data_IF_223162840295
#
_entry.id   IF_223162840295
#
_cell.length_a   1.000
_cell.length_b   1.000
_cell.length_c   1.000
_cell.angle_alpha   90.00
_cell.angle_beta   90.00
_cell.angle_gamma   90.00
#
_symmetry.space_group_name_H-M   'P 1'
#
loop_
_entity.id
_entity.type
_entity.pdbx_description
1 polymer ?
#
# COMPACT_ATOMS: atom_id res chain seq x y z
N UNK A 1 1.44 -4.11 -19.16
CA UNK A 1 0.08 -3.84 -18.88
C UNK A 1 -0.35 -2.81 -19.78
N UNK A 2 -1.53 -2.80 -20.06
CA UNK A 2 -2.14 -1.42 -20.72
C UNK A 2 -2.41 -0.27 -20.03
N UNK A 3 -2.40 0.65 -20.80
CA UNK A 3 -2.79 2.08 -19.99
C UNK A 3 -4.04 1.78 -19.56
N UNK A 4 -5.20 1.45 -19.90
CA UNK A 4 -6.33 1.03 -19.78
C UNK A 4 -6.71 -0.09 -18.20
N UNK A 5 -5.69 -1.23 -18.73
CA UNK A 5 -5.91 -1.97 -17.35
C UNK A 5 -5.06 -1.22 -16.03
N UNK A 6 -4.03 -0.23 -16.06
CA UNK A 6 -4.11 0.61 -14.82
C UNK A 6 -5.07 1.39 -14.13
N UNK A 7 -5.64 2.18 -15.44
CA UNK A 7 -7.00 3.01 -14.84
C UNK A 7 -7.80 1.76 -13.89
N UNK A 8 -8.34 1.10 -14.88
CA UNK A 8 -8.98 0.37 -13.90
C UNK A 8 -8.78 -0.02 -12.71
N UNK A 9 -7.38 -0.19 -12.50
CA UNK A 9 -6.97 -0.68 -11.20
C UNK A 9 -6.91 0.33 -10.13
N UNK A 10 -6.59 1.66 -11.03
CA UNK A 10 -7.18 3.03 -10.11
C UNK A 10 -8.38 3.40 -9.59
N UNK A 11 -9.62 3.04 -10.39
CA UNK A 11 -10.95 3.12 -10.15
C UNK A 11 -10.84 2.02 -8.90
N UNK A 12 -10.70 0.99 -8.99
CA UNK A 12 -10.65 0.04 -8.15
C UNK A 12 -10.31 0.14 -6.62
N UNK A 13 -8.81 1.40 -6.35
CA UNK A 13 -8.49 1.17 -5.46
C UNK A 13 -9.29 2.54 -4.70
N UNK A 14 -9.58 3.08 -5.83
CA UNK A 14 -10.43 4.41 -5.11
C UNK A 14 -11.85 3.84 -4.48
N UNK A 15 -12.55 2.81 -5.15
CA UNK A 15 -13.24 2.30 -4.89
C UNK A 15 -13.77 1.67 -3.64
N UNK A 16 -12.60 0.96 -3.38
CA UNK A 16 -12.16 0.62 -1.80
C UNK A 16 -11.69 1.69 -0.84
N UNK A 17 -11.37 2.67 -1.16
CA UNK A 17 -11.07 3.73 -0.06
C UNK A 17 -9.42 3.45 0.13
N UNK A 18 -8.64 2.75 -0.39
CA UNK A 18 -7.49 2.99 -0.60
C UNK A 18 -6.08 3.51 -0.83
N UNK A 19 -6.79 4.82 -2.05
CA UNK A 19 -6.19 5.74 -2.62
C UNK A 19 -7.20 7.09 -2.22
N UNK A 20 -6.47 8.04 -1.75
CA UNK A 20 -7.54 9.45 -1.96
C UNK A 20 -7.95 9.65 -3.46
N UNK A 21 -9.00 10.99 -3.30
CA UNK A 21 -9.34 11.65 -4.44
C UNK A 21 -8.50 12.01 -5.25
N UNK A 22 -7.56 12.88 -4.81
CA UNK A 22 -6.50 13.69 -4.99
C UNK A 22 -5.24 12.87 -5.84
N UNK A 23 -4.61 11.73 -5.13
CA UNK A 23 -4.18 10.75 -5.46
C UNK A 23 -4.52 10.15 -6.37
N UNK A 24 -5.62 9.42 -6.76
CA UNK A 24 -6.22 9.30 -8.14
C UNK A 24 -5.65 10.16 -8.64
N UNK A 25 -6.65 11.15 -8.95
CA UNK A 25 -6.24 12.73 -10.02
C UNK A 25 -4.76 12.42 -10.25
N UNK A 26 -3.54 12.16 -9.15
CA UNK A 26 -2.45 12.50 -10.20
C UNK A 26 -1.68 11.66 -10.49
N UNK A 27 -2.08 9.82 -10.10
CA UNK A 27 -1.81 8.67 -10.74
C UNK A 27 -2.63 8.64 -12.10
N UNK A 28 -3.80 8.81 -12.42
CA UNK A 28 -4.42 9.32 -13.68
C UNK A 28 -3.70 9.82 -14.64
N UNK A 29 -3.51 10.85 -14.53
CA UNK A 29 -2.71 11.85 -14.87
C UNK A 29 -1.29 11.50 -15.54
N UNK A 30 -0.28 11.24 -14.77
CA UNK A 30 0.44 10.42 -15.14
C UNK A 30 0.60 9.09 -16.17
N UNK A 31 -0.22 8.15 -15.78
CA UNK A 31 -1.15 7.20 -16.85
C UNK A 31 -1.45 7.91 -18.50
N UNK A 32 -2.03 8.46 -17.84
CA UNK A 32 -2.53 9.65 -19.16
C UNK A 32 -1.28 10.08 -20.04
N UNK A 33 -0.81 10.56 -19.19
CA UNK A 33 0.72 11.70 -20.04
C UNK A 33 1.41 10.53 -20.73
N UNK A 34 1.62 9.38 -19.73
CA UNK A 34 2.47 8.19 -20.54
C UNK A 34 2.11 7.99 -21.61
N UNK A 35 0.50 7.14 -22.26
CA UNK A 35 -0.24 6.94 -23.10
C UNK A 35 -0.09 8.04 -24.05
N UNK A 36 0.30 9.64 -24.10
CA UNK A 36 0.75 10.30 -24.92
C UNK A 36 1.70 10.38 -25.22
N UNK A 37 2.38 10.30 -24.77
CA UNK A 37 3.97 10.78 -24.48
C UNK A 37 4.60 9.27 -25.88
N UNK A 38 3.50 8.10 -25.48
CA UNK A 38 4.41 6.51 -26.08
C UNK A 38 4.45 6.41 -27.74
N UNK A 39 3.62 7.35 -28.27
CA UNK A 39 3.15 7.22 -29.93
C UNK A 39 4.50 7.61 -30.91
N UNK A 40 5.41 8.11 -30.60
CA UNK A 40 6.58 7.81 -31.67
C UNK A 40 7.67 7.13 -31.04
N UNK A 41 8.23 6.13 -31.82
CA UNK A 41 9.29 5.55 -32.57
C UNK A 41 9.92 5.10 -31.52
N UNK A 42 10.33 3.87 -30.80
CA UNK A 42 11.67 2.73 -31.50
C UNK A 42 12.89 3.52 -30.64
N UNK A 43 13.44 2.02 -29.82
CA UNK A 43 15.17 2.02 -29.89
C UNK A 43 15.89 2.77 -29.12
N UNK A 44 16.55 2.24 -28.11
CA UNK A 44 17.80 2.32 -27.49
C UNK A 44 18.44 3.23 -26.90
N UNK A 45 18.66 3.90 -26.05
CA UNK A 45 20.10 4.01 -25.62
C UNK A 45 20.03 4.53 -24.12
N UNK A 46 20.62 3.87 -23.49
CA UNK A 46 21.25 3.98 -22.03
C UNK A 46 22.23 5.20 -21.96
N UNK A 47 22.10 6.30 -21.40
CA UNK A 47 22.98 7.64 -21.31
C UNK A 47 23.07 7.38 -20.03
N UNK A 48 24.34 7.42 -19.83
CA UNK A 48 25.37 8.09 -18.55
C UNK A 48 25.59 9.39 -18.20
N UNK A 49 25.76 10.19 -17.51
CA UNK A 49 25.92 11.46 -17.72
C UNK A 49 27.30 11.51 -17.66
N UNK A 50 27.53 12.40 -19.20
CA UNK A 50 29.42 13.01 -18.96
C UNK A 50 29.36 14.39 -18.81
N UNK A 51 30.27 15.06 -18.39
CA UNK A 51 30.77 16.60 -18.49
C UNK A 51 30.89 17.64 -19.56
N UNK A 52 30.17 18.95 -19.73
CA UNK A 52 30.53 19.85 -21.15
C UNK A 52 31.69 20.40 -20.58
N UNK A 53 33.07 20.65 -21.96
CA UNK A 53 33.68 21.76 -21.75
C UNK A 53 33.12 22.30 -22.83
N UNK A 54 33.33 23.88 -23.05
CA UNK A 54 33.08 25.00 -23.48
C UNK A 54 33.62 25.33 -24.99
N UNK A 55 32.74 26.47 -25.85
CA UNK A 55 33.47 27.20 -26.39
C UNK A 55 32.42 27.96 -27.08
N UNK A 56 32.69 29.54 -27.10
CA UNK A 56 31.97 30.34 -27.91
C UNK A 56 32.42 30.57 -29.55
N UNK A 57 32.07 31.51 -30.22
CA UNK A 57 32.23 32.55 -30.55
C UNK A 57 31.24 33.46 -31.20
N UNK A 58 31.43 35.38 -31.06
CA UNK A 58 30.76 36.28 -31.02
C UNK A 58 30.52 36.59 -32.55
N UNK A 59 29.51 37.58 -32.82
CA UNK A 59 29.23 38.92 -33.76
C UNK A 59 28.54 38.51 -35.15
N UNK A 60 27.56 39.19 -35.11
CA UNK A 60 27.73 40.81 -35.92
C UNK A 60 25.97 41.21 -36.19
N UNK A 61 25.66 42.62 -36.30
CA UNK A 61 24.26 43.12 -36.38
C UNK A 61 24.16 43.89 -37.63
N UNK A 62 22.82 43.72 -38.30
CA UNK A 62 22.49 44.40 -38.96
C UNK A 62 21.06 44.65 -39.60
N UNK A 63 20.71 45.86 -39.68
CA UNK A 63 19.02 46.47 -40.16
C UNK A 63 19.34 47.48 -41.07
N UNK A 64 18.11 47.91 -41.62
CA UNK A 64 17.09 48.12 -42.15
C UNK A 64 16.41 47.92 -43.34
N UNK A 65 15.26 47.55 -43.54
CA UNK A 65 14.04 48.65 -44.33
C UNK A 65 12.78 47.87 -45.21
N UNK A 66 11.93 48.37 -44.85
CA UNK A 66 10.98 48.65 -45.61
C UNK A 66 10.04 47.29 -46.28
N UNK A 67 8.50 47.20 -46.03
CA UNK A 67 7.38 48.32 -46.12
C UNK A 67 5.88 47.52 -46.36
N UNK A 68 4.78 48.09 -45.77
CA UNK A 68 3.78 47.69 -45.75
C UNK A 68 2.77 48.37 -46.79
N UNK A 69 2.10 48.01 -47.73
CA UNK A 69 0.52 48.01 -46.79
C UNK A 69 -0.36 46.80 -47.12
N UNK A 70 -1.39 46.67 -46.51
CA UNK A 70 -2.49 46.86 -46.12
C UNK A 70 -3.68 46.62 -47.42
N UNK A 71 -4.77 45.60 -47.27
CA UNK A 71 -6.35 46.17 -47.70
C UNK A 71 -6.40 44.87 -48.39
N UNK A 72 -7.56 43.84 -48.68
CA UNK A 72 -8.79 44.11 -48.21
C UNK A 72 -9.93 42.87 -48.24
N UNK A 73 -11.52 43.03 -48.06
CA UNK A 73 -12.21 41.37 -47.70
C UNK A 73 -12.98 41.21 -48.38
N UNK A 74 -13.66 39.45 -48.20
CA UNK A 74 -14.62 39.51 -49.48
C UNK A 74 -14.71 37.91 -49.25
N UNK A 75 -16.00 37.37 -48.57
CA UNK A 75 -17.38 35.96 -48.77
C UNK A 75 -17.65 36.24 -50.04
N UNK A 76 -18.03 35.10 -50.74
CA UNK A 76 -19.06 34.60 -50.66
C UNK A 76 -19.31 33.09 -50.90
N UNK A 77 -20.01 31.90 -50.46
CA UNK A 77 -20.83 31.41 -50.90
C UNK A 77 -20.68 30.06 -51.81
N UNK A 78 -21.05 28.79 -51.22
CA UNK A 78 -21.56 27.78 -52.09
C UNK A 78 -20.93 26.60 -52.03
N UNK A 79 -21.36 24.93 -51.53
CA UNK A 79 -20.52 23.74 -52.25
C UNK A 79 -21.12 22.51 -51.48
N UNK A 80 -21.69 21.51 -50.63
CA UNK A 80 -21.49 20.69 -50.61
C UNK A 80 -21.12 19.79 -51.97
N UNK A 81 -20.08 18.54 -51.03
CA UNK A 81 -21.13 17.14 -50.93
C UNK A 81 -20.38 16.60 -49.47
N UNK A 82 -21.50 15.98 -48.69
CA UNK A 82 -21.51 15.04 -47.99
C UNK A 82 -20.23 13.55 -47.99
N UNK A 83 -19.70 13.76 -47.03
CA UNK A 83 -18.48 13.05 -47.07
C UNK A 83 -19.36 11.49 -46.12
N UNK A 84 -19.25 10.56 -46.50
CA UNK A 84 -19.94 9.34 -45.83
C UNK A 84 -18.88 9.03 -44.64
N UNK A 85 -19.48 9.10 -43.40
CA UNK A 85 -18.22 8.40 -41.78
C UNK A 85 -18.75 6.71 -42.06
N UNK A 86 -17.77 6.08 -42.11
CA UNK A 86 -17.73 4.64 -42.11
C UNK A 86 -17.56 3.88 -40.58
N UNK A 87 -18.37 4.66 -39.65
CA UNK A 87 -18.05 4.18 -38.15
C UNK A 87 -19.31 3.93 -37.37
N UNK A 88 -19.66 2.16 -37.08
CA UNK A 88 -20.94 2.17 -36.25
C UNK A 88 -21.22 3.14 -35.25
N UNK A 89 -22.49 2.96 -35.07
CA UNK A 89 -23.08 3.91 -33.97
C UNK A 89 -22.37 3.32 -32.57
N UNK A 90 -21.82 4.08 -31.81
CA UNK A 90 -21.57 4.53 -30.59
C UNK A 90 -22.20 3.04 -29.85
N UNK A 91 -21.73 2.63 -29.37
CA UNK A 91 -22.11 1.26 -28.04
C UNK A 91 -22.84 2.02 -26.94
N UNK A 92 -24.17 1.75 -27.24
CA UNK A 92 -24.71 2.17 -25.68
C UNK A 92 -25.13 1.05 -24.59
N UNK A 93 -24.62 1.33 -23.31
CA UNK A 93 -24.59 0.17 -22.46
C UNK A 93 -26.19 0.01 -21.74
N UNK A 94 -26.97 0.90 -22.47
CA UNK A 94 -28.48 0.62 -21.76
C UNK A 94 -29.43 -0.76 -22.21
N UNK A 95 -28.90 -1.84 -23.28
CA UNK A 95 -29.71 -3.02 -23.74
C UNK A 95 -28.80 -4.06 -23.42
N UNK A 96 -27.98 -4.12 -23.00
CA UNK A 96 -27.11 -5.26 -22.12
C UNK A 96 -27.82 -5.76 -21.49
N UNK A 97 -29.13 -4.98 -20.29
CA UNK A 97 -29.63 -5.73 -19.15
C UNK A 97 -30.87 -6.35 -19.73
N UNK A 98 -31.58 -6.27 -20.60
CA UNK A 98 -32.88 -6.96 -21.09
C UNK A 98 -33.21 -8.15 -21.88
N UNK A 99 -31.83 -9.09 -22.49
CA UNK A 99 -31.91 -9.72 -23.22
C UNK A 99 -31.83 -11.04 -22.91
N UNK A 100 -31.62 -11.37 -21.38
CA UNK A 100 -31.72 -12.25 -20.58
C UNK A 100 -32.80 -13.13 -20.01
N UNK A 101 -34.19 -12.58 -20.59
CA UNK A 101 -35.39 -13.51 -19.47
C UNK A 101 -36.73 -13.61 -20.59
N UNK A 102 -36.45 -14.24 -22.21
CA UNK A 102 -37.48 -14.66 -23.30
C UNK A 102 -37.02 -16.09 -23.45
N UNK A 103 -36.77 -17.14 -22.77
CA UNK A 103 -37.50 -18.34 -23.83
C UNK A 103 -38.72 -18.98 -22.40
N UNK A 104 -39.40 -18.86 -22.63
CA UNK A 104 -40.22 -19.84 -22.43
C UNK A 104 -41.18 -20.51 -23.51
N UNK A 105 -41.27 -21.98 -22.70
CA UNK A 105 -42.51 -23.09 -23.70
C UNK A 105 -42.29 -23.64 -24.64
N UNK A 106 -42.04 -24.55 -24.72
CA UNK A 106 -42.80 -25.95 -25.49
C UNK A 106 -42.53 -27.30 -24.93
N UNK A 107 -44.02 -27.33 -24.04
CA UNK A 107 -44.41 -28.94 -23.78
C UNK A 107 -45.03 -29.33 -25.05
N UNK A 108 -45.01 -31.01 -25.36
CA UNK A 108 -45.55 -31.66 -25.45
C UNK A 108 -45.69 -33.42 -25.07
N UNK A 109 -46.03 -33.59 -23.73
CA UNK A 109 -46.83 -34.80 -24.00
C UNK A 109 -45.89 -36.37 -23.24
N UNK A 110 -46.77 -37.71 -22.94
CA UNK A 110 -45.99 -38.27 -21.97
C UNK A 110 -46.40 -39.78 -22.01
N UNK A 111 -44.59 -40.16 -21.65
CA UNK A 111 -44.43 -41.59 -21.33
C UNK A 111 -43.54 -41.88 -20.23
N UNK A 112 -43.21 -41.85 -19.34
CA UNK A 112 -43.31 -43.55 -19.17
C UNK A 112 -41.72 -44.18 -19.10
N UNK A 113 -42.02 -44.49 -17.82
CA UNK A 113 -40.27 -45.53 -16.72
C UNK A 113 -38.96 -45.40 -17.24
N UNK A 114 -38.15 -44.72 -16.26
CA UNK A 114 -37.13 -45.01 -15.84
C UNK A 114 -36.49 -44.04 -14.36
N UNK A 115 -37.06 -44.85 -12.94
CA UNK A 115 -36.12 -44.52 -12.28
C UNK A 115 -34.94 -45.00 -12.43
N UNK A 116 -33.67 -44.68 -12.15
CA UNK A 116 -32.09 -45.81 -12.46
C UNK A 116 -31.92 -44.45 -11.23
N UNK A 117 -31.94 -45.90 -10.06
CA UNK A 117 -30.85 -45.34 -8.83
C UNK A 117 -29.55 -45.98 -9.25
N UNK A 118 -28.71 -45.19 -8.84
CA UNK A 118 -26.91 -45.66 -8.79
C UNK A 118 -26.82 -46.58 -7.51
N UNK A 119 -26.65 -48.42 -7.69
CA UNK A 119 -26.25 -48.46 -6.47
C UNK A 119 -24.72 -48.40 -6.14
N UNK A 120 -24.51 -48.36 -5.18
CA UNK A 120 -22.86 -47.93 -4.10
C UNK A 120 -23.08 -49.98 -3.62
N UNK A 121 -22.11 -49.64 -3.97
CA UNK A 121 -21.75 -51.23 -3.22
C UNK A 121 -20.75 -51.48 -2.07
N UNK A 122 -21.70 -51.49 -0.93
CA UNK A 122 -20.95 -51.76 0.73
C UNK A 122 -20.62 -53.39 0.49
N UNK A 123 -18.48 -53.03 1.02
CA UNK A 123 -17.72 -54.27 0.47
C UNK A 123 -18.04 -54.74 2.65
N UNK A 124 -18.79 -56.02 2.85
CA UNK A 124 -18.61 -56.14 4.31
C UNK A 124 -17.41 -56.97 4.79
N UNK A 125 -16.39 -56.58 5.89
CA UNK A 125 -15.53 -57.15 6.32
C UNK A 125 -15.88 -58.30 7.25
N UNK A 126 -14.85 -59.48 7.38
CA UNK A 126 -15.82 -60.60 7.90
C UNK A 126 -14.85 -60.47 9.49
N UNK A 127 -15.44 -60.70 10.45
CA UNK A 127 -15.14 -60.88 12.22
C UNK A 127 -14.57 -62.48 11.89
N UNK A 128 -13.26 -62.49 13.03
CA UNK A 128 -13.20 -63.72 13.78
C UNK A 128 -11.92 -63.43 14.66
N UNK A 129 -12.02 -63.28 15.63
CA UNK A 129 -10.72 -63.43 16.96
C UNK A 129 -10.98 -62.63 18.07
N UNK A 130 -11.12 -63.49 19.08
CA UNK A 130 -11.58 -63.23 20.57
C UNK A 130 -10.40 -63.06 21.36
N UNK A 131 -10.38 -62.14 22.06
CA UNK A 131 -8.81 -62.17 23.57
C UNK A 131 -9.98 -61.51 24.57
N UNK A 132 -9.94 -62.03 25.74
CA UNK A 132 -10.59 -61.14 27.16
C UNK A 132 -9.72 -60.37 27.79
N UNK A 133 -9.61 -58.88 27.74
CA UNK A 133 -9.41 -58.32 28.49
C UNK A 133 -9.44 -56.55 28.95
N UNK A 134 -10.38 -56.11 29.65
CA UNK A 134 -10.34 -55.56 30.68
C UNK A 134 -10.80 -53.95 29.86
N UNK A 135 -12.01 -53.31 30.28
CA UNK A 135 -12.47 -52.07 30.69
C UNK A 135 -12.01 -50.93 29.97
N UNK A 136 -13.17 -50.19 30.49
CA UNK A 136 -12.73 -48.60 30.36
C UNK A 136 -12.78 -47.81 28.68
N UNK A 137 -13.72 -47.35 28.26
CA UNK A 137 -14.17 -45.83 28.19
C UNK A 137 -14.09 -45.48 26.69
N UNK A 138 -14.65 -45.86 25.45
CA UNK A 138 -14.81 -44.92 24.80
C UNK A 138 -16.45 -44.94 23.76
N UNK A 139 -17.33 -43.63 24.33
CA UNK A 139 -18.90 -43.94 23.76
C UNK A 139 -18.72 -43.20 22.19
N UNK A 140 -19.39 -44.43 21.27
CA UNK A 140 -19.58 -43.74 20.11
C UNK A 140 -20.65 -42.89 19.46
N UNK A 141 -20.95 -42.34 19.58
CA UNK A 141 -22.02 -41.09 19.47
C UNK A 141 -22.56 -41.30 17.73
N UNK A 142 -23.54 -42.25 17.74
CA UNK A 142 -24.15 -42.37 16.12
C UNK A 142 -25.26 -41.22 16.05
N UNK A 143 -25.08 -40.42 15.21
CA UNK A 143 -25.46 -39.00 14.81
C UNK A 143 -26.29 -39.78 13.32
N UNK A 144 -27.78 -40.17 13.93
CA UNK A 144 -28.98 -40.31 13.22
C UNK A 144 -29.16 -39.26 12.33
N UNK A 145 -29.10 -39.51 10.87
CA UNK A 145 -29.40 -37.99 9.90
C UNK A 145 -30.61 -37.82 10.29
N UNK A 146 -30.93 -36.38 10.52
CA UNK A 146 -32.15 -35.71 10.51
C UNK A 146 -32.68 -35.19 9.55
N UNK A 147 -33.71 -35.04 8.48
CA UNK A 147 -34.27 -34.33 7.34
C UNK A 147 -33.88 -32.92 7.58
N UNK A 148 -33.89 -32.07 6.67
CA UNK A 148 -33.47 -30.72 6.90
C UNK A 148 -34.85 -29.67 6.41
N UNK A 149 -35.73 -29.28 6.68
CA UNK A 149 -36.63 -27.95 6.60
C UNK A 149 -36.24 -27.03 5.18
N UNK A 150 -37.29 -27.20 4.16
CA UNK A 150 -37.16 -26.51 3.48
C UNK A 150 -36.90 -24.76 3.47
N UNK A 151 -36.12 -23.92 2.64
CA UNK A 151 -35.62 -22.65 2.68
C UNK A 151 -36.82 -21.74 2.43
N UNK A 152 -37.27 -20.69 2.82
CA UNK A 152 -38.40 -19.63 2.80
C UNK A 152 -38.34 -18.82 1.80
N UNK A 153 -39.37 -18.63 0.82
CA UNK A 153 -39.42 -17.76 -0.04
C UNK A 153 -38.88 -15.92 -0.31
N UNK A 154 -38.34 -15.61 -0.63
CA UNK A 154 -37.93 -14.16 -0.85
C UNK A 154 -39.03 -13.62 -1.35
N UNK A 155 -39.04 -12.41 -0.58
CA UNK A 155 -40.12 -11.60 -1.03
C UNK A 155 -39.73 -10.59 -2.64
N UNK A 156 -40.77 -10.85 -3.00
CA UNK A 156 -40.71 -10.34 -4.39
C UNK A 156 -40.84 -8.53 -4.25
N UNK A 157 -40.16 -7.79 -4.40
CA UNK A 157 -40.50 -6.53 -4.52
C UNK A 157 -41.01 -6.08 -5.78
N UNK A 158 -42.16 -5.73 -6.39
CA UNK A 158 -43.03 -4.97 -7.02
C UNK A 158 -42.61 -4.13 -7.93
N UNK A 159 -43.04 -3.90 -8.89
CA UNK A 159 -42.68 -2.71 -10.40
C UNK A 159 -42.57 -1.12 -9.64
N UNK A 160 -41.56 -0.66 -9.79
CA UNK A 160 -41.75 0.70 -9.20
C UNK A 160 -42.04 1.30 -10.76
N UNK A 161 -43.24 2.12 -10.85
CA UNK A 161 -43.63 3.03 -11.79
C UNK A 161 -42.71 3.98 -12.15
N UNK A 162 -43.05 4.10 -13.99
CA UNK A 162 -41.88 4.97 -14.49
C UNK A 162 -42.29 6.37 -14.08
N UNK A 163 -40.62 7.41 -14.12
CA UNK A 163 -40.86 8.62 -14.35
C UNK A 163 -40.57 9.04 -15.81
N UNK A 164 -41.99 10.01 -16.01
CA UNK A 164 -42.02 10.53 -17.51
C UNK A 164 -41.14 11.60 -17.94
N UNK A 165 -40.64 12.20 -19.27
CA UNK A 165 -39.76 12.84 -19.46
C UNK A 165 -40.31 13.93 -18.92
N UNK A 166 -39.28 14.48 -18.43
CA UNK A 166 -38.67 16.16 -17.77
C UNK A 166 -38.26 16.94 -18.51
N UNK A 167 -38.62 17.50 -19.82
CA UNK A 167 -37.69 19.00 -20.11
C UNK A 167 -37.52 19.46 -19.32
N UNK A 168 -36.23 19.56 -18.61
CA UNK A 168 -35.46 20.60 -17.55
C UNK A 168 -34.15 20.69 -17.68
N UNK A 169 -33.65 21.95 -18.89
CA UNK A 169 -32.89 22.67 -18.98
C UNK A 169 -32.84 23.37 -17.34
N UNK A 170 -31.20 22.85 -16.47
CA UNK A 170 -30.62 23.61 -15.41
C UNK A 170 -30.16 22.76 -14.87
N UNK A 171 -28.93 23.57 -14.33
CA UNK A 171 -27.92 22.77 -13.73
C UNK A 171 -28.05 23.08 -12.36
N UNK A 172 -27.77 22.44 -10.96
CA UNK A 172 -28.18 23.02 -10.15
C UNK A 172 -27.60 24.13 -9.07
N UNK A 173 -26.71 24.68 -9.33
CA UNK A 173 -26.01 25.67 -9.13
C UNK A 173 -26.23 26.73 -9.81
N UNK A 174 -27.47 27.73 -9.15
CA UNK A 174 -28.19 28.78 -9.80
C UNK A 174 -28.06 29.61 -10.45
N UNK A 175 -28.34 29.89 -11.50
CA UNK A 175 -28.34 31.01 -12.31
C UNK A 175 -29.42 31.78 -12.26
N UNK A 176 -29.97 32.75 -11.54
CA UNK A 176 -30.63 33.68 -11.44
C UNK A 176 -30.57 34.86 -10.57
N UNK A 177 -30.58 36.07 -10.97
CA UNK A 177 -30.61 37.80 -10.30
C UNK A 177 -30.40 38.50 -11.55
N UNK A 178 -31.89 39.27 -11.95
CA UNK A 178 -31.31 40.51 -13.36
C UNK A 178 -31.34 41.31 -12.67
N UNK A 179 -30.01 42.44 -13.26
CA UNK A 179 -30.08 43.77 -13.57
C UNK A 179 -29.36 44.32 -12.32
N UNK A 180 -28.16 44.16 -12.35
CA UNK A 180 -27.21 44.97 -11.38
C UNK A 180 -25.77 45.16 -12.21
N UNK A 181 -25.70 46.51 -13.54
CA UNK A 181 -24.26 46.90 -13.58
C UNK A 181 -23.46 47.35 -13.07
N UNK A 182 -21.87 47.19 -13.34
CA UNK A 182 -20.98 47.52 -12.93
C UNK A 182 -20.31 47.04 -11.62
N UNK A 183 -19.18 47.47 -11.36
CA UNK A 183 -18.13 46.33 -10.17
C UNK A 183 -17.90 45.41 -10.28
N UNK A 184 -16.45 44.40 -10.47
CA UNK A 184 -15.56 44.98 -9.53
C UNK A 184 -14.69 43.75 -9.53
N UNK A 185 -13.30 44.04 -9.84
CA UNK A 185 -12.04 42.56 -9.71
C UNK A 185 -11.89 42.37 -8.14
N UNK A 186 -11.58 40.90 -8.38
CA UNK A 186 -11.66 40.07 -7.01
C UNK A 186 -10.67 40.82 -6.29
N UNK A 187 -10.56 42.00 -5.21
CA UNK A 187 -9.47 42.07 -4.41
C UNK A 187 -9.38 41.24 -3.65
N UNK A 188 -9.87 40.27 -3.12
CA UNK A 188 -9.66 39.59 -1.94
C UNK A 188 -8.71 38.17 -1.57
N UNK A 189 -7.60 38.25 -2.94
CA UNK A 189 -6.43 37.51 -2.88
C UNK A 189 -5.34 38.14 -2.57
N UNK A 190 -5.37 39.59 -2.01
CA UNK A 190 -3.89 39.93 -1.98
C UNK A 190 -3.89 40.80 -1.01
N UNK A 191 -2.90 40.92 -0.19
CA UNK A 191 -2.36 41.30 1.31
C UNK A 191 -2.72 40.12 2.82
N UNK A 192 -1.69 39.47 3.19
CA UNK A 192 -0.48 39.96 3.69
C UNK A 192 -0.45 40.05 5.19
N UNK A 193 1.04 39.50 5.80
CA UNK A 193 1.41 40.02 5.99
C UNK A 193 3.08 39.67 5.47
N UNK A 194 4.05 40.76 5.28
CA UNK A 194 5.65 40.73 4.87
C UNK A 194 6.17 41.14 6.49
N UNK A 195 7.12 40.57 6.53
CA UNK A 195 8.10 40.98 7.37
C UNK A 195 9.58 39.62 7.32
N UNK A 196 10.50 39.69 6.46
CA UNK A 196 11.57 40.42 5.77
C UNK A 196 12.63 40.40 4.88
N UNK A 197 12.50 41.05 3.85
CA UNK A 197 13.76 41.09 2.89
C UNK A 197 15.08 41.68 3.85
N UNK A 198 15.80 40.85 3.10
CA UNK A 198 17.20 41.30 3.29
C UNK A 198 18.13 40.39 2.65
N UNK A 199 18.94 40.09 1.85
CA UNK A 199 19.78 40.62 0.63
C UNK A 199 20.31 40.17 -0.41
N UNK A 200 19.80 39.93 -1.64
CA UNK A 200 20.21 39.62 -2.83
C UNK A 200 21.51 39.11 -3.45
N UNK A 201 22.25 38.07 -3.79
CA UNK A 201 23.28 37.93 -5.08
C UNK A 201 23.32 36.40 -5.53
N UNK A 202 22.73 36.14 -6.46
CA UNK A 202 23.27 36.00 -7.83
C UNK A 202 23.85 35.35 -8.36
N UNK A 203 23.02 34.73 -9.75
CA UNK A 203 23.48 33.94 -10.63
C UNK A 203 23.19 32.61 -11.05
N UNK A 204 22.55 32.13 -11.45
CA UNK A 204 22.20 31.22 -12.36
C UNK A 204 23.05 30.37 -12.67
N UNK A 205 23.25 28.74 -12.52
CA UNK A 205 24.17 28.23 -13.48
C UNK A 205 23.73 26.54 -13.06
N UNK A 206 23.50 25.66 -14.16
CA UNK A 206 23.50 24.53 -14.24
C UNK A 206 25.25 23.59 -13.77
N UNK A 207 25.09 22.52 -12.33
CA UNK A 207 25.78 22.07 -12.27
C UNK A 207 26.56 21.03 -10.99
N UNK A 208 26.45 19.68 -11.00
CA UNK A 208 27.18 19.35 -10.06
C UNK A 208 26.09 18.42 -9.02
N UNK A 209 25.95 17.26 -9.27
CA UNK A 209 25.58 15.75 -8.59
C UNK A 209 27.07 15.52 -7.93
N UNK A 210 27.04 15.58 -6.68
CA UNK A 210 28.35 14.70 -6.22
C UNK A 210 29.32 15.71 -5.22
N UNK A 211 28.99 16.04 -4.50
CA UNK A 211 29.39 16.87 -2.70
C UNK A 211 28.55 17.26 -1.79
N UNK A 212 28.34 16.27 -1.21
CA UNK A 212 26.83 16.30 -0.03
C UNK A 212 27.73 16.12 1.17
N UNK A 213 28.97 15.69 1.47
CA UNK A 213 29.54 15.39 2.32
C UNK A 213 30.58 16.74 2.96
N UNK A 214 31.20 17.44 2.15
CA UNK A 214 32.11 18.40 2.27
C UNK A 214 31.63 19.47 2.77
N UNK A 215 29.69 20.00 2.46
CA UNK A 215 29.58 20.79 3.16
C UNK A 215 28.58 21.31 4.95
N UNK A 216 28.87 20.16 5.43
CA UNK A 216 28.51 19.41 6.60
C UNK A 216 30.01 20.18 7.53
N UNK A 217 30.98 19.39 7.10
CA UNK A 217 32.31 19.62 7.63
C UNK A 217 32.54 20.92 7.80
N UNK A 218 32.13 21.88 6.63
CA UNK A 218 33.01 23.24 6.57
C UNK A 218 31.70 24.09 7.32
N UNK A 219 30.95 23.93 7.33
CA UNK A 219 29.83 24.57 8.30
C UNK A 219 30.12 24.36 10.11
N UNK A 220 30.65 23.07 10.22
CA UNK A 220 30.50 22.60 11.78
C UNK A 220 32.16 23.20 11.83
N UNK A 221 33.16 23.41 11.27
CA UNK A 221 34.51 24.75 11.03
C UNK A 221 34.58 25.38 11.33
N UNK A 222 32.97 26.49 11.16
CA UNK A 222 33.40 27.54 11.26
C UNK A 222 32.23 27.98 12.69
N UNK A 223 31.23 27.04 13.05
CA UNK A 223 30.90 27.05 13.94
C UNK A 223 32.02 26.81 15.40
N UNK A 224 32.58 26.33 14.85
CA UNK A 224 33.39 25.86 15.80
C UNK A 224 34.60 27.40 16.07
N UNK A 225 35.13 27.77 15.18
CA UNK A 225 35.55 28.91 14.85
C UNK A 225 35.23 29.99 15.67
N UNK A 226 33.98 29.69 15.52
CA UNK A 226 32.98 31.66 16.31
C UNK A 226 32.79 30.90 17.12
N UNK A 227 33.11 29.88 18.10
CA UNK A 227 33.35 29.45 19.60
C UNK A 227 34.60 29.89 19.90
N UNK A 228 35.28 29.49 19.28
CA UNK A 228 36.88 29.93 19.94
C UNK A 228 37.22 31.50 19.91
N UNK A 229 36.95 31.62 19.26
CA UNK A 229 36.99 33.41 19.31
C UNK A 229 36.37 34.10 19.71
N UNK A 230 34.62 33.84 20.40
CA UNK A 230 34.04 34.69 21.41
C UNK A 230 34.09 34.15 22.81
N UNK A 231 35.27 32.87 23.31
CA UNK A 231 35.35 32.72 24.87
C UNK A 231 36.48 33.53 25.35
N UNK A 232 37.29 34.14 24.35
CA UNK A 232 38.54 35.08 24.93
C UNK A 232 38.11 36.13 25.47
N UNK A 233 38.03 35.49 26.90
CA UNK A 233 38.18 37.02 28.45
C UNK A 233 38.12 36.45 29.75
N UNK A 234 39.41 35.91 29.85
CA UNK A 234 39.94 35.09 31.31
C UNK A 234 40.36 36.08 32.17
N UNK A 235 39.47 36.29 33.55
CA UNK A 235 40.99 37.18 34.40
C UNK A 235 40.85 35.90 35.75
N UNK A 236 42.05 35.87 35.59
CA UNK A 236 43.08 35.14 37.11
C UNK A 236 42.11 34.23 38.17
N UNK A 237 42.86 33.59 38.72
CA UNK A 237 42.45 31.72 39.12
C UNK A 237 41.88 31.93 40.43
N UNK A 238 40.76 31.64 40.96
CA UNK A 238 39.89 31.16 41.90
C UNK A 238 40.48 29.42 42.36
N UNK A 239 40.31 28.94 43.76
CA UNK A 239 40.82 27.67 43.59
C UNK A 239 40.12 26.69 42.83
N UNK A 240 40.28 25.63 42.25
CA UNK A 240 39.55 24.34 41.62
C UNK A 240 38.61 24.13 42.02
N UNK A 241 36.97 24.12 41.54
CA UNK A 241 36.29 23.57 41.79
C UNK A 241 36.41 21.63 40.96
N UNK A 242 36.17 21.27 41.55
CA UNK A 242 36.48 19.76 40.86
C UNK A 242 35.73 19.27 39.28
N UNK A 243 36.32 19.05 38.34
CA UNK A 243 35.90 18.62 37.15
C UNK A 243 34.48 18.40 37.41
N UNK A 244 33.21 18.75 36.97
CA UNK A 244 31.79 18.39 37.21
C UNK A 244 32.04 17.21 35.60
N UNK A 245 32.25 15.95 35.73
CA UNK A 245 32.29 14.95 34.95
C UNK A 245 30.84 15.38 34.29
N UNK A 246 31.23 15.63 32.20
CA UNK A 246 29.97 15.32 31.52
C UNK A 246 29.95 14.37 31.35
N UNK A 247 28.20 14.25 31.92
CA UNK A 247 27.64 12.69 31.71
C UNK A 247 28.18 12.49 30.57
N UNK A 248 28.38 11.27 29.80
CA UNK A 248 28.59 10.17 29.08
C UNK A 248 26.72 10.38 29.16
N UNK A 249 26.05 10.35 27.82
CA UNK A 249 24.88 9.73 27.14
C UNK A 249 24.94 8.07 28.12
N UNK A 250 23.97 7.81 29.15
CA UNK A 250 23.89 6.46 29.68
C UNK A 250 22.57 6.33 28.13
N UNK A 251 23.05 5.42 27.26
CA UNK A 251 22.35 4.35 26.31
C UNK A 251 22.09 3.42 27.45
N UNK A 252 20.74 2.98 27.89
CA UNK A 252 19.96 2.32 27.69
C UNK A 252 20.55 1.28 27.29
N UNK A 253 21.07 0.39 28.19
CA UNK A 253 21.12 -1.31 26.87
C UNK A 253 19.74 -1.86 26.75
N UNK A 254 19.13 -2.19 25.96
CA UNK A 254 18.08 -2.82 25.39
C UNK A 254 18.50 -4.64 26.00
N UNK A 255 16.95 -5.21 26.77
CA UNK A 255 17.35 -6.15 27.15
C UNK A 255 17.49 -7.46 26.25
N UNK A 256 17.82 -8.40 26.84
CA UNK A 256 18.10 -9.47 25.91
C UNK A 256 17.25 -10.35 25.82
N UNK A 257 16.58 -11.26 24.70
CA UNK A 257 15.88 -11.91 24.72
C UNK A 257 16.29 -13.09 25.01
N UNK A 258 15.42 -14.21 25.08
CA UNK A 258 15.53 -15.83 25.44
C UNK A 258 16.63 -16.14 24.71
N UNK A 259 17.34 -17.06 24.99
CA UNK A 259 18.44 -17.49 24.08
C UNK A 259 17.95 -18.05 23.22
N UNK A 260 18.65 -18.45 21.99
CA UNK A 260 18.06 -18.99 20.49
C UNK A 260 17.64 -20.56 21.20
N UNK A 261 16.52 -21.17 20.26
CA UNK A 261 16.47 -22.47 20.23
C UNK A 261 17.73 -23.40 19.12
N UNK A 262 17.91 -24.29 19.69
CA UNK A 262 19.22 -25.09 18.78
C UNK A 262 18.77 -25.51 17.10
N UNK A 263 17.26 -25.66 17.07
CA UNK A 263 16.87 -26.09 15.99
C UNK A 263 14.96 -25.25 15.58
N UNK A 264 15.28 -25.21 14.41
CA UNK A 264 14.36 -24.62 13.48
C UNK A 264 13.40 -25.31 13.84
N UNK A 265 11.82 -24.29 14.38
CA UNK A 265 10.44 -24.93 13.56
C UNK A 265 10.69 -25.27 12.44
N UNK A 266 9.89 -26.94 12.60
CA UNK A 266 10.15 -27.94 11.46
C UNK A 266 8.42 -27.16 10.34
N UNK A 267 8.30 -26.81 10.70
CA UNK A 267 6.33 -26.37 10.32
C UNK A 267 6.35 -24.74 10.30
N UNK A 268 5.73 -24.19 9.28
CA UNK A 268 5.12 -22.61 9.55
C UNK A 268 4.51 -21.93 10.71
N UNK A 269 3.23 -22.92 10.86
CA UNK A 269 2.37 -23.20 11.96
C UNK A 269 3.23 -22.84 13.55
N UNK A 270 3.85 -23.66 13.31
CA UNK A 270 5.03 -23.70 14.86
C UNK A 270 5.74 -22.47 15.08
N UNK A 271 6.19 -21.66 14.42
CA UNK A 271 6.98 -20.16 13.90
C UNK A 271 6.15 -19.68 15.22
N UNK A 272 5.00 -19.78 14.78
CA UNK A 272 3.44 -18.43 15.50
C UNK A 272 3.21 -18.63 16.89
N UNK A 273 2.92 -18.29 17.75
CA UNK A 273 2.19 -18.56 18.75
C UNK A 273 0.65 -18.44 18.57
N UNK A 274 -0.49 -19.05 19.25
CA UNK A 274 -1.94 -18.88 19.17
C UNK A 274 -2.22 -17.94 19.68
N UNK A 275 -3.08 -16.80 18.81
CA UNK A 275 -3.25 -15.69 19.23
C UNK A 275 -5.22 -15.93 20.01
N UNK A 276 -5.65 -15.90 21.16
CA UNK A 276 -6.79 -15.72 21.72
C UNK A 276 -7.80 -14.91 20.59
N UNK A 277 -8.60 -15.21 20.42
CA UNK A 277 -9.70 -14.20 19.53
C UNK A 277 -11.24 -14.69 18.65
N UNK A 278 -11.47 -13.74 17.83
CA UNK A 278 -12.24 -14.77 16.48
C UNK A 278 -11.07 -14.65 15.72
N UNK A 279 -11.24 -15.61 14.77
CA UNK A 279 -10.06 -15.93 13.86
C UNK A 279 -10.57 -15.23 12.60
N UNK A 280 -9.39 -14.61 11.75
CA UNK A 280 -10.00 -13.75 10.54
C UNK A 280 -9.85 -14.81 9.38
N UNK A 281 -10.59 -14.91 8.61
CA UNK A 281 -10.98 -16.31 7.33
C UNK A 281 -10.13 -16.34 6.40
N UNK A 282 -8.75 -15.24 6.86
CA UNK A 282 -7.54 -15.47 5.99
C UNK A 282 -6.58 -16.28 6.57
N UNK A 283 -6.64 -16.87 7.62
CA UNK A 283 -5.79 -17.31 8.47
C UNK A 283 -4.97 -18.19 7.93
N UNK A 284 -3.84 -19.10 7.88
CA UNK A 284 -3.11 -20.08 7.68
C UNK A 284 -2.24 -20.04 6.67
N UNK A 285 -1.80 -20.74 5.26
CA UNK A 285 -0.54 -20.80 4.70
C UNK A 285 -0.78 -19.62 3.60
N UNK A 286 0.50 -19.29 3.60
CA UNK A 286 0.91 -17.64 2.42
C UNK A 286 2.12 -18.81 1.86
N UNK A 287 1.66 -19.22 0.75
CA UNK A 287 2.12 -19.78 -0.56
C UNK A 287 2.65 -18.41 -1.16
N UNK A 288 3.26 -18.34 -2.39
CA UNK A 288 4.16 -17.11 -3.84
C UNK A 288 2.74 -17.11 -3.84
N UNK A 289 1.85 -18.29 -4.56
CA UNK A 289 0.60 -17.70 -5.71
C UNK A 289 -0.38 -16.99 -4.73
N UNK A 290 -0.64 -16.97 -3.48
CA UNK A 290 -1.71 -16.44 -2.32
C UNK A 290 -0.96 -15.13 -2.23
N UNK A 291 0.20 -15.11 -1.85
CA UNK A 291 1.30 -13.82 -1.90
C UNK A 291 0.85 -12.34 -3.21
N UNK A 292 1.20 -13.29 -4.41
CA UNK A 292 0.85 -12.44 -5.48
C UNK A 292 -0.73 -12.44 -5.90
N UNK A 293 -1.32 -13.18 -5.18
CA UNK A 293 -3.12 -12.98 -5.61
C UNK A 293 -3.97 -12.44 -4.38
N UNK A 294 -4.73 -13.05 -4.25
CA UNK A 294 -6.11 -12.92 -3.10
C UNK A 294 -5.55 -12.49 -1.58
N UNK A 295 -3.95 -12.92 -1.10
CA UNK A 295 -3.73 -12.47 -0.06
C UNK A 295 -1.90 -11.21 -0.01
N UNK A 296 -2.34 -10.68 -1.40
CA UNK A 296 -1.17 -9.48 -1.51
C UNK A 296 -1.76 -8.71 -0.63
N UNK A 297 -2.46 -8.04 0.01
CA UNK A 297 -2.62 -7.34 1.14
C UNK A 297 -2.11 -7.26 2.55
N UNK A 298 -1.57 -8.94 3.07
CA UNK A 298 -1.09 -9.43 3.43
C UNK A 298 -0.17 -8.38 4.46
N UNK A 299 0.63 -8.65 3.34
CA UNK A 299 2.59 -8.20 3.72
C UNK A 299 2.15 -6.51 2.81
N UNK A 300 2.48 -5.61 3.78
CA UNK A 300 1.87 -4.15 3.87
C UNK A 300 3.43 -3.79 4.76
N UNK A 301 3.97 -2.44 3.70
CA UNK A 301 3.62 -2.12 2.15
C UNK A 301 3.98 -2.80 0.89
N UNK A 302 3.55 -2.61 0.05
CA UNK A 302 4.28 -3.40 -1.24
C UNK A 302 5.39 -3.85 -1.68
N UNK A 303 6.58 -2.33 -0.92
CA UNK A 303 8.05 -2.93 -1.19
C UNK A 303 8.22 -4.05 -0.41
N UNK A 304 7.56 -4.30 1.14
CA UNK A 304 8.08 -5.57 1.51
C UNK A 304 8.00 -6.78 1.22
N UNK A 305 6.55 -6.70 0.67
CA UNK A 305 6.60 -7.60 -0.13
C UNK A 305 7.47 -8.04 -1.18
N UNK A 306 7.65 -7.11 -2.41
CA UNK A 306 8.17 -7.27 -3.25
C UNK A 306 9.88 -7.47 -3.17
N UNK A 307 10.35 -7.11 -1.68
CA UNK A 307 11.49 -7.37 -1.06
C UNK A 307 12.11 -8.83 -0.80
N UNK A 308 10.80 -9.28 -0.07
CA UNK A 308 10.50 -10.51 0.22
C UNK A 308 10.75 -11.84 -1.05
N UNK A 309 10.15 -11.28 -2.03
CA UNK A 309 10.11 -11.93 -3.32
C UNK A 309 11.09 -12.02 -3.67
N UNK A 310 11.95 -10.60 -4.19
CA UNK A 310 12.97 -10.54 -4.72
C UNK A 310 14.29 -11.16 -3.68
N UNK A 311 14.12 -11.87 -2.62
CA UNK A 311 15.09 -12.63 -1.51
C UNK A 311 14.84 -13.97 -1.59
N UNK A 312 13.68 -14.05 -2.38
CA UNK A 312 13.47 -15.52 -2.29
C UNK A 312 12.76 -16.27 -1.30
N UNK A 313 11.58 -15.75 -1.01
CA UNK A 313 10.36 -16.26 -0.10
C UNK A 313 9.65 -16.84 -0.83
N UNK A 314 9.73 -18.55 0.18
CA UNK A 314 9.50 -20.01 -0.24
C UNK A 314 7.82 -20.04 0.18
N UNK A 315 7.82 -20.05 1.11
CA UNK A 315 6.32 -19.91 2.46
C UNK A 315 6.17 -19.11 3.21
N UNK A 316 5.14 -19.16 3.81
CA UNK A 316 4.59 -18.83 5.22
C UNK A 316 3.52 -19.26 5.84
N UNK A 317 3.15 -18.12 7.13
CA UNK A 317 1.74 -18.47 7.91
C UNK A 317 1.65 -17.11 8.38
N UNK A 318 0.30 -17.02 8.14
CA UNK A 318 -0.48 -15.91 8.14
C UNK A 318 -1.66 -16.26 9.63
N UNK A 319 -1.99 -15.41 10.54
CA UNK A 319 -2.57 -15.48 11.64
C UNK A 319 -3.08 -14.11 12.15
N UNK A 320 -4.37 -13.97 12.02
CA UNK A 320 -4.96 -12.13 12.38
C UNK A 320 -6.25 -12.88 13.08
N UNK A 321 -6.67 -12.17 14.24
CA UNK A 321 -7.74 -11.85 15.05
C UNK A 321 -8.74 -10.61 14.69
N UNK A 322 -9.72 -10.83 14.62
CA UNK A 322 -10.90 -9.58 14.62
C UNK A 322 -11.25 -9.11 15.61
N UNK A 323 -11.69 -7.85 15.92
CA UNK A 323 -11.87 -6.98 17.08
C UNK A 323 -11.07 -6.23 17.87
N UNK A 324 -11.12 -5.58 18.50
CA UNK A 324 -10.27 -4.69 19.44
C UNK A 324 -9.66 -5.50 20.43
N UNK A 325 -8.40 -5.62 20.98
CA UNK A 325 -7.25 -5.56 19.99
C UNK A 325 -6.99 -6.54 19.00
N UNK A 326 -7.39 -5.89 17.43
CA UNK A 326 -6.45 -6.81 16.78
C UNK A 326 -5.09 -7.11 16.35
N UNK A 327 -4.98 -8.53 16.36
CA UNK A 327 -3.29 -9.01 16.48
C UNK A 327 -3.43 -9.58 15.59
N UNK A 328 -2.15 -9.31 14.45
CA UNK A 328 -1.46 -9.75 13.60
C UNK A 328 -0.34 -10.14 13.37
N UNK A 329 -0.10 -11.47 13.44
CA UNK A 329 0.78 -12.73 13.39
C UNK A 329 1.37 -13.03 11.43
N UNK A 330 2.81 -12.78 11.41
CA UNK A 330 3.34 -13.29 9.91
C UNK A 330 4.27 -14.19 10.52
N UNK A 331 4.52 -15.35 9.66
CA UNK A 331 6.06 -16.11 9.31
C UNK A 331 6.26 -15.93 7.59
N UNK A 332 7.11 -15.95 7.53
CA UNK A 332 7.55 -15.80 5.73
C UNK A 332 9.07 -16.78 5.89
N UNK A 333 9.21 -17.51 5.33
CA UNK A 333 10.41 -18.56 5.36
C UNK A 333 11.01 -17.76 4.34
N UNK A 334 12.69 -17.62 4.46
CA UNK A 334 13.38 -16.98 3.61
C UNK A 334 14.97 -18.40 3.31
N UNK A 335 15.23 -18.10 2.51
CA UNK A 335 15.88 -19.19 2.14
C UNK A 335 18.06 -18.70 3.19
N UNK A 336 17.78 -18.23 4.14
CA UNK A 336 18.77 -17.25 4.74
C UNK A 336 18.46 -16.30 5.82
N UNK A 337 19.32 -16.74 7.31
CA UNK A 337 19.30 -15.65 8.11
C UNK A 337 19.16 -14.10 7.66
N UNK A 338 20.29 -13.91 6.30
CA UNK A 338 20.44 -12.75 5.66
C UNK A 338 19.54 -12.47 5.03
N UNK A 339 18.76 -12.99 4.41
CA UNK A 339 17.58 -12.77 3.55
C UNK A 339 16.32 -12.42 4.19
N UNK A 340 16.43 -13.09 5.44
CA UNK A 340 15.08 -12.61 6.55
C UNK A 340 15.51 -11.42 6.78
N UNK A 341 16.90 -10.86 7.42
CA UNK A 341 17.04 -9.56 7.82
C UNK A 341 16.30 -8.71 7.33
N UNK A 342 17.31 -8.70 5.72
CA UNK A 342 17.17 -7.55 4.61
C UNK A 342 15.67 -7.57 4.52
N UNK A 343 15.02 -8.65 4.74
CA UNK A 343 12.96 -8.23 4.68
C UNK A 343 12.67 -7.47 5.79
N UNK A 344 13.28 -7.55 6.83
CA UNK A 344 12.86 -7.21 8.60
C UNK A 344 13.62 -5.78 8.38
N UNK A 345 14.68 -5.15 8.13
CA UNK A 345 14.79 -4.04 7.84
C UNK A 345 14.14 -3.31 6.70
N UNK A 346 13.87 -3.30 5.72
CA UNK A 346 12.60 -3.01 4.84
C UNK A 346 11.33 -2.97 5.44
N UNK A 347 10.59 -3.74 6.09
CA UNK A 347 9.91 -3.78 6.95
C UNK A 347 9.45 -2.75 8.20
N UNK A 348 10.96 -2.64 8.64
CA UNK A 348 10.89 -1.80 9.81
C UNK A 348 11.18 0.14 9.06
N UNK A 349 11.51 0.03 8.32
CA UNK A 349 12.12 1.01 7.84
C UNK A 349 10.68 1.89 6.72
N UNK A 350 9.93 0.66 6.64
CA UNK A 350 8.79 1.21 5.92
C UNK A 350 8.27 1.74 6.79
N UNK A 351 8.03 1.29 8.12
CA UNK A 351 7.20 2.11 9.18
C UNK A 351 6.90 3.70 8.97
N UNK A 352 6.25 4.14 8.64
CA UNK A 352 6.36 5.87 8.28
C UNK A 352 5.11 6.49 9.25
N UNK A 353 5.88 7.13 10.60
CA UNK A 353 5.51 7.62 11.25
C UNK A 353 5.41 6.86 12.75
N UNK A 354 5.93 5.49 12.97
CA UNK A 354 6.29 5.10 13.80
C UNK A 354 7.02 5.81 14.49
N UNK A 355 7.48 5.42 16.13
CA UNK A 355 8.27 5.44 16.56
C UNK A 355 8.94 4.51 17.71
N UNK A 356 10.27 4.40 17.65
CA UNK A 356 10.88 3.41 18.00
C UNK A 356 10.32 3.63 19.95
N UNK A 357 10.34 2.17 20.52
CA UNK A 357 9.84 2.30 21.64
C UNK A 357 10.53 1.34 22.28
N UNK A 358 11.70 1.95 23.10
CA UNK A 358 13.15 1.48 23.61
C UNK A 358 12.62 0.25 24.81
N UNK A 359 11.52 0.94 25.71
CA UNK A 359 11.06 -0.25 26.93
C UNK A 359 10.15 -1.27 26.76
N UNK A 360 9.58 -1.23 24.96
CA UNK A 360 9.05 -2.75 24.75
C UNK A 360 10.23 -3.41 23.48
N UNK A 361 11.46 -2.87 23.22
CA UNK A 361 12.54 -3.53 22.66
C UNK A 361 13.87 -4.56 23.03
N UNK A 362 13.94 -5.11 22.54
CA UNK A 362 14.70 -6.50 22.75
C UNK A 362 16.39 -6.08 22.12
N UNK A 363 17.37 -6.59 22.14
CA UNK A 363 18.32 -7.07 21.13
C UNK A 363 18.49 -7.80 20.36
N UNK A 364 18.18 -7.23 18.36
CA UNK A 364 17.42 -7.64 17.91
C UNK A 364 16.27 -8.08 17.29
N UNK A 365 15.27 -7.46 18.10
CA UNK A 365 13.85 -6.91 18.19
C UNK A 365 13.40 -5.50 18.63
N UNK A 366 13.35 -4.76 17.26
CA UNK A 366 12.55 -3.12 17.58
C UNK A 366 11.87 -3.34 17.61
N UNK A 367 10.88 -2.40 18.26
CA UNK A 367 9.21 -1.99 18.38
C UNK A 367 9.21 -1.26 18.18
N UNK A 368 8.23 -0.49 17.09
CA UNK A 368 7.87 0.31 16.86
C UNK A 368 6.35 0.77 16.77
N UNK A 369 5.83 2.14 17.81
CA UNK A 369 4.71 2.70 17.79
C UNK A 369 3.86 3.68 17.46
N UNK A 370 2.48 4.47 17.47
CA UNK A 370 2.16 5.24 17.63
C UNK A 370 1.26 5.47 18.99
N UNK A 371 1.28 4.61 19.75
CA UNK A 371 0.98 4.45 21.13
C UNK A 371 -0.89 3.78 21.44
N UNK A 372 -1.06 3.08 19.83
CA UNK A 372 -2.90 2.72 19.60
C UNK A 372 -2.10 1.82 18.27
N UNK A 373 -0.89 1.40 17.52
CA UNK A 373 -0.63 0.42 17.01
C UNK A 373 0.73 0.26 17.56
N UNK A 374 1.13 -1.12 17.47
CA UNK A 374 2.11 -1.35 18.26
C UNK A 374 2.86 -2.64 16.88
N UNK A 375 4.12 -2.57 16.73
CA UNK A 375 4.75 -3.53 15.50
C UNK A 375 6.29 -3.47 15.82
N UNK A 376 6.07 -5.26 15.50
CA UNK A 376 7.70 -5.25 15.50
C UNK A 376 7.68 -6.69 14.40
N UNK A 377 9.67 -6.84 13.77
CA UNK A 377 9.61 -7.44 13.07
C UNK A 377 11.10 -8.11 13.38
N UNK A 378 11.41 -9.49 13.24
CA UNK A 378 13.07 -9.91 13.39
C UNK A 378 13.06 -10.69 12.91
N UNK A 379 14.07 -11.84 12.96
CA UNK A 379 14.70 -13.31 11.92
C UNK A 379 15.16 -13.80 13.10
N UNK A 380 14.68 -15.10 13.05
CA UNK A 380 14.62 -16.48 13.43
C UNK A 380 15.09 -17.60 12.83
N UNK A 381 15.98 -18.24 12.14
CA UNK A 381 16.47 -19.50 11.77
C UNK A 381 15.83 -19.08 10.32
N UNK A 382 16.11 -18.08 9.98
CA UNK A 382 15.38 -17.78 8.17
C UNK A 382 14.14 -17.27 8.11
N UNK A 383 13.53 -17.39 9.55
CA UNK A 383 12.02 -17.03 9.37
C UNK A 383 11.97 -15.64 9.72
N UNK A 384 11.24 -14.48 8.71
CA UNK A 384 11.19 -13.29 9.27
C UNK A 384 9.67 -13.74 10.44
N UNK A 385 10.04 -12.95 11.15
CA UNK A 385 8.65 -12.95 12.54
C UNK A 385 8.15 -11.95 12.08
N UNK A 386 6.86 -11.12 12.14
CA UNK A 386 5.85 -9.74 12.48
C UNK A 386 5.13 -10.25 12.75
N UNK A 387 5.15 -9.03 14.20
CA UNK A 387 3.91 -8.92 15.47
C UNK A 387 3.86 -7.55 15.32
N UNK A 388 2.12 -7.40 14.92
CA UNK A 388 1.19 -6.31 15.12
C UNK A 388 0.23 -6.21 15.81
N UNK A 389 -0.34 -5.27 16.22
CA UNK A 389 -1.33 -4.92 17.40
C UNK A 389 -1.81 -3.34 16.99
N UNK A 390 -3.16 -3.70 17.34
CA UNK A 390 -3.45 -2.52 16.93
C UNK A 390 -5.22 -2.09 17.62
N UNK A 391 -5.54 -1.21 18.23
CA UNK A 391 -6.86 -0.47 18.88
C UNK A 391 -6.90 -0.75 20.19
N UNK A 392 -7.69 -0.60 20.92
CA UNK A 392 -8.19 -0.40 22.65
C UNK A 392 -6.83 -1.71 23.32
N UNK A 393 -6.23 -1.45 24.22
CA UNK A 393 -5.67 -2.46 24.74
C UNK A 393 -4.23 -3.01 24.04
N UNK A 394 -4.51 -2.52 23.19
CA UNK A 394 -3.11 -3.15 22.13
C UNK A 394 -1.63 -3.19 22.42
N UNK A 395 -1.33 -2.29 23.30
CA UNK A 395 0.22 -2.18 24.18
C UNK A 395 -0.20 -3.40 25.25
N UNK A 396 -0.79 -3.57 25.88
CA UNK A 396 -1.09 -4.96 26.90
C UNK A 396 -0.88 -6.02 26.04
N UNK A 397 -1.83 -5.98 24.85
CA UNK A 397 -2.41 -7.37 24.28
C UNK A 397 -0.41 -7.55 23.22
N UNK A 398 -0.23 -6.73 22.80
CA UNK A 398 1.26 -6.88 22.10
C UNK A 398 2.15 -7.52 22.83
N UNK A 399 2.28 -6.85 24.25
CA UNK A 399 3.19 -7.17 25.46
C UNK A 399 2.96 -8.69 25.60
N UNK A 400 2.02 -9.26 25.83
CA UNK A 400 1.58 -10.47 26.24
C UNK A 400 2.43 -11.17 24.66
N UNK A 401 1.85 -11.06 23.58
CA UNK A 401 2.14 -11.72 22.51
C UNK A 401 3.20 -11.71 22.37
N UNK A 402 4.39 -10.53 22.07
CA UNK A 402 5.56 -10.43 22.06
C UNK A 402 6.62 -11.39 23.02
N UNK A 403 6.23 -11.66 24.03
CA UNK A 403 6.93 -11.87 25.17
C UNK A 403 6.83 -13.66 24.75
N UNK A 404 5.27 -14.13 24.48
CA UNK A 404 5.35 -15.54 23.77
C UNK A 404 5.72 -15.42 22.95
N UNK A 405 5.92 -14.99 22.12
CA UNK A 405 6.46 -15.27 20.48
C UNK A 405 7.69 -15.53 20.45
N UNK A 406 8.43 -14.49 21.78
CA UNK A 406 9.91 -14.71 21.67
C UNK A 406 10.02 -15.78 22.49
N UNK A 407 9.18 -16.43 23.30
CA UNK A 407 9.54 -18.05 23.94
C UNK A 407 9.71 -18.88 23.12
N UNK A 408 8.68 -19.05 22.30
CA UNK A 408 8.21 -19.64 21.17
C UNK A 408 9.29 -19.72 19.63
N UNK A 409 9.79 -18.58 19.40
CA UNK A 409 10.81 -18.34 18.51
C UNK A 409 11.68 -17.58 18.60
N UNK A 410 12.70 -17.16 19.72
CA UNK A 410 13.59 -16.15 19.53
C UNK A 410 14.34 -15.99 18.52
N UNK A 411 14.76 -14.67 18.57
CA UNK A 411 15.82 -14.23 17.31
C UNK A 411 17.19 -15.30 17.17
N UNK A 412 17.55 -15.08 15.98
CA UNK A 412 18.50 -15.80 16.28
C UNK A 412 19.56 -14.36 15.57
N UNK A 413 18.66 -13.73 14.87
CA UNK A 413 20.16 -12.26 14.55
C UNK A 413 19.86 -11.43 15.64
N UNK A 414 20.90 -10.63 15.66
CA UNK A 414 20.53 -10.03 17.63
C UNK A 414 21.38 -8.37 17.52
N UNK A 415 21.94 -8.30 16.30
CA UNK A 415 22.94 -7.42 15.98
C UNK A 415 22.52 -5.94 15.14
#
# INVERSE_FOLDING_TARGET
MTWQDELQNLDAELAAGRISAEEYRQRRDAVLGRAQGGQDGSAGAQQQPGTPAGGTPQQQPGTPSGGLPQQQPGTPAGGTPQQSNPFPPAFSWGDAAAQGAQQQQQQPAPSGEATQVVPNPIAQPPQQGATPGDSESTQVVNFAQQPWPAPPQQPQWGPQQGWGAVESTGTPWGDDLPGGQDHGEAAWMRQGPEVFETAGKGGKGKLIAGLSIGGVLVVGLVVALVFYFTSGDSPAPAPEPEPTAQGQPTTKQLPEPPAAKPAPPANPQDVLVNVPGPQHPWNGPLDLPSLQGHKAGVLQPKSVLDTALQNGLTDGWFTKTDGPPQVTLLALHMPSDDAAKTVVDEYLDAQQGLAVDEDLSYKGVEVVSTGSTFRTAYAAHGWVVIVDSSGDQAEQTFTSVLEQQLAQTPPTVRD
#
